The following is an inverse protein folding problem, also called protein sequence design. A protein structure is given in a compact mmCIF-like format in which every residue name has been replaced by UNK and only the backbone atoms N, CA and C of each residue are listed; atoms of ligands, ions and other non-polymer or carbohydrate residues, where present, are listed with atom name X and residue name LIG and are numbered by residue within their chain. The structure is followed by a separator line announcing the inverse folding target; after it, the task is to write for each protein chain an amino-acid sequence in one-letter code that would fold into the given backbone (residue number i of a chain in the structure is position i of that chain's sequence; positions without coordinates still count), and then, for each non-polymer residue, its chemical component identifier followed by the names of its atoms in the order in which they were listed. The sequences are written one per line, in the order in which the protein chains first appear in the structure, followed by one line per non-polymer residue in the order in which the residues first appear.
data_IF_097579101786
#
_entry.id   IF_097579101786
#
_cell.length_a   1.000
_cell.length_b   1.000
_cell.length_c   1.000
_cell.angle_alpha   90.00
_cell.angle_beta   90.00
_cell.angle_gamma   90.00
#
_symmetry.space_group_name_H-M   'P 1'
#
loop_
_entity.id
_entity.type
_entity.pdbx_description
1 polymer ?
#
# COMPACT_ATOMS: atom_id res chain seq x y z
N UNK A 1 -25.91 5.99 12.52
CA UNK A 1 -25.68 7.19 11.77
C UNK A 1 -24.33 7.08 11.03
N UNK A 2 -24.40 7.42 9.41
CA UNK A 2 -23.77 6.88 8.43
C UNK A 2 -22.99 8.23 8.64
N UNK A 3 -21.72 7.99 9.24
CA UNK A 3 -20.49 8.96 9.25
C UNK A 3 -20.24 9.40 7.22
N UNK A 4 -20.24 9.90 6.87
CA UNK A 4 -20.33 10.22 5.43
C UNK A 4 -18.12 10.43 5.78
N UNK A 5 -17.99 9.17 4.92
CA UNK A 5 -16.49 9.21 4.56
C UNK A 5 -16.44 10.82 3.88
N UNK A 6 -14.78 11.34 4.67
CA UNK A 6 -14.52 12.38 4.17
C UNK A 6 -13.85 12.67 2.93
N UNK A 7 -13.97 13.43 2.38
CA UNK A 7 -13.32 13.46 0.67
C UNK A 7 -11.98 12.64 0.38
N UNK A 8 -11.46 12.29 -0.68
CA UNK A 8 -10.17 11.52 -0.71
C UNK A 8 -8.99 11.93 -0.67
N UNK A 9 -9.17 13.54 -0.64
CA UNK A 9 -8.13 14.71 -0.48
C UNK A 9 -8.13 14.67 1.49
N UNK A 10 -9.47 14.42 2.22
CA UNK A 10 -9.29 14.67 3.83
C UNK A 10 -8.69 13.64 3.90
N UNK A 11 -8.79 12.50 3.45
CA UNK A 11 -7.88 11.33 3.94
C UNK A 11 -6.49 11.06 3.47
N UNK A 12 -5.73 12.31 2.56
CA UNK A 12 -4.05 11.80 2.79
C UNK A 12 -4.15 12.30 1.09
N UNK A 13 -5.33 11.08 0.06
CA UNK A 13 -4.67 11.41 -1.42
C UNK A 13 -4.57 12.36 -2.21
N UNK A 14 -3.47 13.70 -1.61
CA UNK A 14 -3.40 15.07 -2.01
C UNK A 14 -2.44 14.44 -3.03
N UNK A 15 -1.48 15.77 -3.80
CA UNK A 15 -0.18 15.48 -4.74
C UNK A 15 0.41 15.14 -3.50
N UNK A 16 0.91 15.15 -2.33
CA UNK A 16 1.95 15.04 -1.73
C UNK A 16 2.08 13.47 -1.49
N UNK A 17 0.83 12.47 -1.77
CA UNK A 17 0.72 11.16 -1.87
C UNK A 17 0.75 10.61 -2.81
N UNK A 18 0.72 11.74 -4.22
CA UNK A 18 0.91 10.99 -5.62
C UNK A 18 2.19 10.89 -6.01
N UNK A 19 3.03 12.09 -5.29
CA UNK A 19 3.97 12.12 -5.56
C UNK A 19 4.94 10.88 -5.00
N UNK A 20 4.28 10.67 -3.41
CA UNK A 20 4.95 9.31 -2.41
C UNK A 20 5.11 8.23 -3.24
N UNK A 21 3.59 7.60 -3.88
CA UNK A 21 2.82 6.76 -3.95
C UNK A 21 3.78 6.25 -5.43
N UNK A 22 4.40 7.50 -6.77
CA UNK A 22 5.08 7.18 -7.54
C UNK A 22 6.52 6.57 -6.92
N UNK A 23 7.06 7.20 -6.00
CA UNK A 23 8.35 6.87 -5.50
C UNK A 23 8.42 5.11 -4.84
N UNK A 24 7.09 5.01 -4.17
CA UNK A 24 7.29 3.71 -3.54
C UNK A 24 7.05 2.41 -4.50
N UNK A 25 6.50 2.86 -5.97
CA UNK A 25 6.25 1.85 -7.41
C UNK A 25 7.49 1.68 -7.63
N UNK A 26 8.28 2.91 -7.69
CA UNK A 26 9.90 2.92 -9.03
C UNK A 26 10.57 1.92 -7.83
N UNK A 27 11.09 2.07 -6.33
CA UNK A 27 11.34 1.47 -5.53
C UNK A 27 11.37 0.32 -6.01
N UNK A 28 10.27 -0.11 -5.32
CA UNK A 28 9.90 -1.89 -5.64
C UNK A 28 10.06 -2.66 -6.91
N UNK A 29 9.86 -1.75 -8.15
CA UNK A 29 10.02 -2.20 -9.52
C UNK A 29 11.65 -2.42 -9.23
N UNK A 30 12.49 -1.21 -9.02
CA UNK A 30 14.36 -1.49 -9.31
C UNK A 30 14.45 -2.61 -8.03
N UNK A 31 13.89 -2.88 -6.83
CA UNK A 31 14.47 -3.43 -5.93
C UNK A 31 14.13 -5.19 -6.27
N UNK A 32 12.99 -4.95 -6.74
CA UNK A 32 12.33 -6.30 -6.80
C UNK A 32 11.80 -7.06 -8.30
N UNK A 33 11.99 -6.14 -9.60
CA UNK A 33 11.23 -6.17 -10.41
C UNK A 33 9.47 -6.00 -10.75
N UNK A 34 9.32 -5.89 -11.95
CA UNK A 34 7.51 -5.05 -12.10
C UNK A 34 6.53 -6.36 -11.17
N UNK A 35 6.96 -6.98 -9.97
CA UNK A 35 6.28 -8.23 -9.71
C UNK A 35 5.64 -7.63 -8.57
N UNK A 36 4.25 -8.16 -8.10
CA UNK A 36 3.48 -7.87 -7.15
C UNK A 36 3.99 -8.27 -5.43
N UNK A 37 4.00 -7.51 -4.18
CA UNK A 37 4.46 -7.64 -3.58
C UNK A 37 3.94 -8.62 -2.68
N UNK A 38 2.91 -9.15 -2.63
CA UNK A 38 2.13 -10.29 -2.04
C UNK A 38 2.81 -11.60 -2.19
N UNK A 39 4.10 -11.88 -3.19
CA UNK A 39 4.76 -12.91 -3.69
C UNK A 39 3.63 -13.59 -4.33
N UNK A 40 2.53 -13.64 -4.94
CA UNK A 40 1.74 -14.21 -5.98
C UNK A 40 2.36 -14.45 -7.76
N UNK A 41 3.65 -14.09 -7.57
CA UNK A 41 4.74 -13.90 -9.06
C UNK A 41 3.57 -13.37 -10.37
N UNK A 42 2.28 -12.81 -9.50
CA UNK A 42 2.09 -11.78 -10.64
C UNK A 42 2.39 -10.55 -11.01
N UNK A 43 2.48 -10.26 -12.64
CA UNK A 43 3.32 -9.13 -12.85
C UNK A 43 2.12 -7.67 -12.66
N UNK A 44 3.18 -6.45 -12.72
CA UNK A 44 2.24 -5.12 -11.72
C UNK A 44 1.99 -4.47 -13.49
N UNK A 45 2.86 -4.87 -14.65
CA UNK A 45 2.76 -3.46 -15.32
C UNK A 45 1.89 -4.30 -16.66
N UNK A 46 1.52 -3.56 -17.60
CA UNK A 46 1.00 -4.35 -18.76
C UNK A 46 1.60 -3.42 -20.07
N UNK A 47 3.09 -3.07 -19.77
CA UNK A 47 4.34 -3.06 -20.75
C UNK A 47 5.20 -1.56 -20.53
N UNK A 48 4.78 -0.67 -19.83
CA UNK A 48 5.43 0.79 -18.99
C UNK A 48 5.89 0.54 -17.62
N UNK A 49 6.95 0.88 -17.54
CA UNK A 49 7.25 0.91 -15.60
C UNK A 49 6.69 2.02 -15.10
N UNK A 50 6.50 2.46 -15.52
CA UNK A 50 5.38 4.15 -15.05
C UNK A 50 4.48 4.19 -15.09
N UNK A 51 3.78 3.71 -16.05
CA UNK A 51 2.04 3.25 -16.10
C UNK A 51 1.98 1.78 -15.31
N UNK A 52 1.98 1.65 -14.10
CA UNK A 52 1.36 0.63 -13.42
C UNK A 52 -0.08 1.53 -13.37
N UNK A 53 -1.15 1.42 -13.97
CA UNK A 53 -2.27 1.18 -14.15
C UNK A 53 -3.03 -0.02 -13.51
N UNK A 54 -2.15 -0.87 -13.21
CA UNK A 54 -3.22 -2.14 -12.12
C UNK A 54 -1.79 -2.48 -11.00
N UNK A 55 -0.92 -1.09 -10.18
CA UNK A 55 -0.32 -1.34 -9.50
C UNK A 55 -1.04 0.21 -8.32
N UNK A 56 -1.16 -0.51 -6.72
CA UNK A 56 -1.66 0.24 -6.18
C UNK A 56 -0.71 -0.15 -5.04
N UNK A 57 -0.62 1.14 -4.04
CA UNK A 57 0.13 1.50 -2.98
C UNK A 57 -1.03 0.86 -1.90
N UNK A 58 -0.60 -0.03 -0.63
CA UNK A 58 -1.38 -0.53 -0.04
C UNK A 58 -0.89 -0.35 1.07
N UNK A 59 -1.14 -0.03 2.51
CA UNK A 59 -0.27 -0.15 3.91
C UNK A 59 -0.40 -1.41 4.16
N UNK A 60 0.91 -2.03 4.43
CA UNK A 60 0.66 -3.31 5.36
C UNK A 60 -0.01 -3.20 6.38
N UNK A 61 0.20 -2.54 7.27
CA UNK A 61 -0.19 -1.73 8.86
C UNK A 61 -1.60 -0.96 8.11
N UNK A 62 -2.33 -1.20 9.27
CA UNK A 62 -3.70 -0.27 8.62
C UNK A 62 -3.12 1.33 9.17
N UNK A 63 -3.67 2.43 9.02
CA UNK A 63 -3.01 3.83 9.25
C UNK A 63 -4.86 4.43 9.64
N UNK A 64 -4.50 5.41 10.31
CA UNK A 64 -6.08 6.08 11.35
C UNK A 64 -6.38 7.31 10.01
N UNK A 65 -4.88 7.86 8.64
CA UNK A 65 -4.80 9.31 8.58
C UNK A 65 -3.71 9.63 8.50
N UNK A 66 -3.34 10.55 7.53
CA UNK A 66 -2.26 11.20 7.16
C UNK A 66 -1.28 11.95 8.14
N UNK A 67 -2.00 12.28 9.46
CA UNK A 67 -1.24 12.35 10.29
C UNK A 67 -0.52 11.36 11.27
N UNK A 68 -1.15 9.85 11.00
CA UNK A 68 -0.79 8.59 11.41
C UNK A 68 0.66 8.38 11.34
N UNK A 69 2.11 8.44 12.21
CA UNK A 69 3.29 8.16 12.25
C UNK A 69 3.40 6.70 11.05
N UNK A 70 2.69 5.96 10.85
CA UNK A 70 2.84 5.23 9.86
C UNK A 70 2.20 5.61 8.74
N UNK A 71 2.13 6.26 8.42
CA UNK A 71 1.15 6.57 6.73
C UNK A 71 2.19 7.12 6.12
N UNK A 72 3.55 7.08 6.47
CA UNK A 72 4.67 7.55 5.75
C UNK A 72 5.86 6.88 6.09
N UNK A 73 5.60 6.14 6.69
CA UNK A 73 6.72 5.21 7.52
C UNK A 73 7.68 4.30 6.33
N UNK A 74 9.04 4.19 6.06
CA UNK A 74 9.74 3.58 5.50
C UNK A 74 8.98 1.90 5.73
N UNK A 75 8.46 0.67 4.96
CA UNK A 75 8.58 -0.55 5.41
C UNK A 75 7.27 -0.79 5.37
N UNK A 76 6.22 0.07 5.99
CA UNK A 76 4.51 0.57 5.74
C UNK A 76 3.93 0.19 4.58
N UNK A 77 4.56 0.02 3.42
CA UNK A 77 3.60 -0.02 2.20
C UNK A 77 4.51 -0.83 1.62
N UNK A 78 3.43 -1.68 0.63
CA UNK A 78 3.06 -3.40 -0.64
C UNK A 78 2.51 -2.03 -1.90
N UNK A 79 3.52 -2.93 -2.97
CA UNK A 79 2.76 -2.61 -3.99
C UNK A 79 2.32 -3.53 -4.51
N UNK A 80 0.65 -3.65 -5.00
CA UNK A 80 0.08 -4.95 -4.83
C UNK A 80 -0.21 -4.84 -6.57
N UNK A 81 -0.76 -5.79 -7.74
CA UNK A 81 -1.66 -5.49 -8.69
C UNK A 81 -3.23 -5.41 -7.83
N UNK A 82 -4.27 -4.32 -8.80
CA UNK A 82 -5.24 -4.10 -8.19
C UNK A 82 -5.83 -5.17 -8.03
N UNK A 83 -6.02 -6.47 -8.61
CA UNK A 83 -6.88 -7.60 -8.02
C UNK A 83 -6.68 -8.37 -6.64
N UNK A 84 -5.38 -8.32 -6.54
CA UNK A 84 -4.63 -8.67 -4.94
C UNK A 84 -5.15 -7.64 -3.99
N UNK A 85 -5.02 -6.19 -4.55
CA UNK A 85 -5.21 -5.25 -3.26
C UNK A 85 -6.93 -5.15 -3.00
N UNK A 86 -7.78 -5.47 -4.30
CA UNK A 86 -9.26 -5.76 -4.18
C UNK A 86 -9.50 -6.53 -3.06
N UNK A 87 -8.43 -7.71 -3.32
CA UNK A 87 -8.80 -9.03 -2.13
C UNK A 87 -8.70 -9.01 -0.64
N UNK A 88 -7.40 -8.22 -0.84
CA UNK A 88 -6.66 -7.83 0.67
C UNK A 88 -7.77 -6.89 1.17
N UNK A 89 -8.35 -5.48 0.69
CA UNK A 89 -9.28 -4.67 1.53
C UNK A 89 -10.33 -4.86 1.34
N UNK A 90 -11.21 -6.39 0.70
CA UNK A 90 -12.26 -7.07 1.19
C UNK A 90 -11.93 -7.97 2.37
N UNK A 91 -10.81 -8.70 2.57
CA UNK A 91 -10.31 -9.66 3.44
C UNK A 91 -10.21 -8.93 4.88
N UNK A 92 -9.51 -7.38 4.97
CA UNK A 92 -9.31 -6.75 5.95
C UNK A 92 -11.10 -6.14 6.64
N UNK A 93 -11.33 -5.62 5.59
CA UNK A 93 -12.96 -5.10 5.47
C UNK A 93 -13.99 -6.59 6.13
N UNK A 94 -13.87 -7.67 6.07
CA UNK A 94 -14.92 -8.66 6.64
C UNK A 94 -14.33 -8.87 8.32
N UNK A 95 -13.17 -9.13 8.49
CA UNK A 95 -12.05 -9.07 9.82
C UNK A 95 -13.07 -8.05 10.87
N UNK A 96 -13.04 -6.71 10.33
CA UNK A 96 -12.90 -5.65 10.92
C UNK A 96 -11.62 -5.38 11.43
N UNK A 97 -10.21 -5.65 11.10
CA UNK A 97 -9.13 -5.92 11.32
C UNK A 97 -8.85 -5.01 10.92
N UNK A 98 -7.51 -4.38 11.52
CA UNK A 98 -6.46 -3.22 11.03
C UNK A 98 -4.98 -3.68 10.65
N UNK A 99 -5.37 -4.77 9.92
CA UNK A 99 -4.17 -5.48 8.72
C UNK A 99 -3.18 -6.26 9.55
N UNK A 100 -2.75 -7.58 9.75
CA UNK A 100 -1.63 -8.33 10.01
C UNK A 100 -0.96 -7.46 11.25
N UNK A 101 -0.28 -7.27 11.90
CA UNK A 101 0.24 -6.81 13.63
C UNK A 101 1.46 -7.66 12.88
N UNK A 102 2.42 -7.06 12.21
CA UNK A 102 3.90 -7.61 12.60
C UNK A 102 4.20 -6.69 13.06
N UNK A 103 5.40 -7.10 13.91
CA UNK A 103 6.48 -6.72 14.67
C UNK A 103 7.34 -5.82 13.78
N UNK A 104 7.90 -4.77 14.03
CA UNK A 104 9.03 -4.25 13.10
C UNK A 104 9.96 -3.71 13.69
N UNK A 105 10.94 -4.26 13.59
CA UNK A 105 12.26 -4.84 14.02
C UNK A 105 13.13 -3.32 14.52
N UNK A 106 14.32 -2.89 14.92
CA UNK A 106 14.91 -2.27 15.08
C UNK A 106 15.57 -1.58 14.13
N UNK A 107 15.71 -2.50 13.08
CA UNK A 107 15.63 -1.58 11.86
C UNK A 107 15.00 -1.15 10.38
N UNK A 108 14.12 -1.82 10.84
CA UNK A 108 13.14 -1.17 9.87
C UNK A 108 12.19 -2.57 9.24
N UNK A 109 12.86 -3.32 9.78
CA UNK A 109 12.09 -4.74 8.45
C UNK A 109 11.24 -5.48 9.74
N UNK A 110 10.27 -6.67 8.67
CA UNK A 110 9.25 -7.28 9.52
C UNK A 110 10.12 -8.43 10.22
N UNK A 111 10.16 -8.04 11.85
CA UNK A 111 10.44 -9.64 12.08
C UNK A 111 9.84 -11.03 11.90
N UNK A 112 10.23 -12.01 11.62
CA UNK A 112 9.19 -13.13 11.17
C UNK A 112 9.01 -14.22 12.64
#
# INVERSE_FOLDING_TARGET
MSARRGSSTSRGYDARWQAFRRGVIIKHIQENGPVCGCGCGGRLTTGKPWHADNAEVDHIKAVSGPDDPLFYADGNHQVLRKSCHSTKTRRDQQKGDSGPQVTIGADGWPVS
#
